data_IF_738533434040
#
_entry.id   IF_738533434040
#
_cell.length_a   1.000
_cell.length_b   1.000
_cell.length_c   1.000
_cell.angle_alpha   90.00
_cell.angle_beta   90.00
_cell.angle_gamma   90.00
#
_symmetry.space_group_name_H-M   'P 1'
#
loop_
_entity.id
_entity.type
_entity.pdbx_description
1 polymer ?
#
# COMPACT_ATOMS: atom_id res chain seq x y z
N UNK A 1 -38.10 -4.56 6.82
CA UNK A 1 -37.12 -4.47 8.22
C UNK A 1 -36.52 -6.00 8.91
N UNK A 2 -35.85 -6.90 8.48
CA UNK A 2 -34.87 -7.71 8.84
C UNK A 2 -34.77 -7.84 10.81
N UNK A 3 -34.87 -8.17 11.27
CA UNK A 3 -34.86 -8.05 12.59
C UNK A 3 -33.55 -9.64 12.69
N UNK A 4 -32.41 -9.01 13.11
CA UNK A 4 -30.99 -9.62 13.00
C UNK A 4 -31.52 -10.54 14.34
N UNK A 5 -31.14 -11.62 14.25
CA UNK A 5 -31.72 -12.90 15.10
C UNK A 5 -30.11 -12.59 16.21
N UNK A 6 -30.21 -12.18 17.01
CA UNK A 6 -28.60 -11.83 18.11
C UNK A 6 -27.92 -13.49 18.07
N UNK A 7 -26.55 -13.63 17.88
CA UNK A 7 -25.93 -14.48 17.97
C UNK A 7 -26.01 -15.28 18.97
N UNK A 8 -26.17 -16.81 19.00
CA UNK A 8 -26.07 -17.64 20.46
C UNK A 8 -24.72 -17.35 20.94
N UNK A 9 -25.12 -17.78 22.58
CA UNK A 9 -23.82 -18.44 23.33
C UNK A 9 -22.57 -19.30 22.87
N UNK A 10 -23.45 -20.33 22.38
CA UNK A 10 -22.32 -21.19 21.29
C UNK A 10 -21.86 -20.62 20.13
N UNK A 11 -22.48 -19.81 19.29
CA UNK A 11 -21.39 -18.63 18.06
C UNK A 11 -20.56 -17.92 18.81
N UNK A 12 -20.75 -17.18 19.88
CA UNK A 12 -20.08 -16.55 20.56
C UNK A 12 -19.14 -17.27 21.09
N UNK A 13 -18.88 -18.34 21.71
CA UNK A 13 -17.69 -19.12 22.33
C UNK A 13 -17.02 -19.43 21.30
N UNK A 14 -17.84 -19.82 19.73
CA UNK A 14 -16.90 -20.73 18.75
C UNK A 14 -15.59 -19.38 17.99
N UNK A 15 -16.64 -18.19 18.24
CA UNK A 15 -15.98 -17.20 17.31
C UNK A 15 -14.42 -16.69 18.38
N UNK A 16 -14.77 -16.74 19.47
CA UNK A 16 -13.39 -16.67 21.22
C UNK A 16 -12.96 -17.48 20.33
N UNK A 17 -13.10 -18.85 20.44
CA UNK A 17 -12.15 -19.82 20.25
C UNK A 17 -10.99 -19.82 19.04
N UNK A 18 -12.50 -19.61 17.95
CA UNK A 18 -11.15 -19.25 16.45
C UNK A 18 -10.23 -18.54 16.60
N UNK A 19 -10.60 -17.06 17.11
CA UNK A 19 -9.76 -16.30 17.15
C UNK A 19 -8.29 -16.40 17.75
N UNK A 20 -8.58 -16.87 18.95
CA UNK A 20 -7.08 -17.48 19.90
C UNK A 20 -6.88 -18.56 19.38
N UNK A 21 -7.31 -18.84 18.91
CA UNK A 21 -6.27 -20.20 17.66
C UNK A 21 -5.92 -19.40 16.72
N UNK A 22 -6.49 -18.73 15.80
CA UNK A 22 -5.72 -17.79 15.02
C UNK A 22 -4.66 -17.06 15.43
N UNK A 23 -4.71 -16.24 16.02
CA UNK A 23 -3.87 -15.46 17.10
C UNK A 23 -2.37 -15.90 18.08
N UNK A 24 -3.07 -17.45 17.80
CA UNK A 24 -1.49 -18.02 18.75
C UNK A 24 -1.00 -18.68 17.57
N UNK A 25 -1.29 -19.31 16.55
CA UNK A 25 -0.72 -19.88 15.00
C UNK A 25 0.25 -18.91 14.35
N UNK A 26 -0.70 -17.57 14.49
CA UNK A 26 0.33 -16.27 13.95
C UNK A 26 1.35 -15.48 14.94
N UNK A 27 1.25 -15.83 16.21
CA UNK A 27 2.48 -15.34 17.34
C UNK A 27 3.22 -16.51 17.01
N UNK A 28 2.85 -18.09 17.08
CA UNK A 28 3.89 -19.22 17.03
C UNK A 28 4.88 -18.85 15.55
N UNK A 29 4.56 -18.68 14.69
CA UNK A 29 5.00 -18.49 13.25
C UNK A 29 5.57 -17.10 13.04
N UNK A 30 4.92 -15.81 13.13
CA UNK A 30 5.71 -14.90 13.18
C UNK A 30 6.25 -13.76 14.28
N UNK A 31 6.50 -14.26 15.15
CA UNK A 31 7.07 -13.49 16.63
C UNK A 31 8.65 -13.93 16.24
N UNK A 32 9.19 -12.82 16.37
CA UNK A 32 10.74 -13.13 16.19
C UNK A 32 11.61 -12.94 14.98
N UNK A 33 10.25 -12.68 13.97
CA UNK A 33 11.04 -12.25 12.69
C UNK A 33 10.68 -13.28 11.71
N UNK A 34 9.78 -14.54 11.80
CA UNK A 34 8.87 -15.16 10.83
C UNK A 34 8.91 -14.53 10.00
N UNK A 35 8.37 -15.43 8.86
CA UNK A 35 7.97 -15.22 7.81
C UNK A 35 7.80 -16.38 7.29
N UNK A 36 6.09 -16.13 6.77
CA UNK A 36 5.29 -17.50 5.95
C UNK A 36 4.21 -16.93 5.03
N UNK A 37 4.13 -17.84 4.24
CA UNK A 37 3.09 -17.72 2.91
C UNK A 37 1.76 -17.80 3.15
N UNK A 38 0.86 -16.95 2.33
CA UNK A 38 -0.34 -17.16 2.93
C UNK A 38 -1.08 -18.68 2.94
N UNK A 39 -0.20 -19.51 2.05
CA UNK A 39 -0.82 -21.13 1.96
C UNK A 39 -0.08 -22.26 3.42
N UNK A 40 0.94 -21.26 3.52
CA UNK A 40 1.40 -22.17 4.63
C UNK A 40 0.91 -21.77 5.90
N UNK A 41 0.37 -20.49 6.10
CA UNK A 41 -0.86 -20.24 7.24
C UNK A 41 -1.76 -20.92 7.47
N UNK A 42 -2.58 -20.85 6.42
CA UNK A 42 -3.51 -21.70 5.82
C UNK A 42 -3.76 -23.24 6.45
N UNK A 43 -2.14 -23.72 5.98
CA UNK A 43 -1.91 -25.04 6.42
C UNK A 43 -1.73 -25.55 8.29
N UNK A 44 -1.28 -24.31 8.87
CA UNK A 44 -1.10 -23.97 10.27
C UNK A 44 -2.34 -24.24 11.14
N UNK A 45 -2.91 -23.39 10.50
CA UNK A 45 -4.44 -23.17 10.90
C UNK A 45 -5.50 -24.20 10.77
N UNK A 46 -5.43 -25.05 9.51
CA UNK A 46 -6.15 -26.31 9.37
C UNK A 46 -5.38 -27.17 10.35
N UNK A 47 -4.79 -27.33 10.47
CA UNK A 47 -3.87 -28.05 11.63
C UNK A 47 -4.20 -28.23 13.12
N UNK A 48 -4.13 -26.62 13.36
CA UNK A 48 -4.60 -26.55 14.89
C UNK A 48 -6.22 -26.94 14.97
N UNK A 49 -6.87 -26.41 13.88
CA UNK A 49 -8.60 -26.63 13.86
C UNK A 49 -8.59 -27.72 13.94
N UNK A 50 -8.56 -29.23 13.38
CA UNK A 50 -8.49 -29.72 12.88
C UNK A 50 -8.91 -31.13 13.76
N UNK A 51 -8.97 -30.72 15.66
CA UNK A 51 -8.91 -31.25 16.81
C UNK A 51 -10.14 -30.28 17.77
N UNK A 52 -10.76 -29.27 16.96
CA UNK A 52 -11.24 -28.56 17.45
C UNK A 52 -13.00 -28.73 16.98
N UNK A 53 -14.07 -28.02 17.83
CA UNK A 53 -15.62 -28.18 17.62
C UNK A 53 -15.87 -27.97 15.81
N UNK A 54 -17.00 -28.00 14.84
CA UNK A 54 -17.08 -27.90 14.05
C UNK A 54 -17.13 -26.48 13.31
N UNK A 55 -17.83 -25.79 14.60
CA UNK A 55 -18.33 -24.27 14.25
C UNK A 55 -17.14 -23.68 14.52
N UNK A 56 -16.32 -24.24 14.92
CA UNK A 56 -14.30 -23.33 15.30
C UNK A 56 -13.66 -23.60 13.98
N UNK A 57 -14.11 -25.29 13.25
CA UNK A 57 -13.12 -25.68 11.89
C UNK A 57 -13.58 -24.55 11.04
N UNK A 58 -15.20 -24.10 11.23
CA UNK A 58 -16.03 -23.57 9.80
C UNK A 58 -15.45 -21.67 10.04
N UNK A 59 -15.55 -21.71 10.88
CA UNK A 59 -14.69 -20.46 11.23
C UNK A 59 -13.31 -19.71 10.93
N UNK A 60 -12.40 -21.15 11.21
CA UNK A 60 -11.05 -20.84 10.69
C UNK A 60 -11.07 -21.12 9.07
N UNK A 61 -11.96 -21.99 8.89
CA UNK A 61 -11.62 -22.26 6.92
C UNK A 61 -12.36 -20.41 6.23
N UNK A 62 -13.11 -20.03 7.31
CA UNK A 62 -14.26 -18.61 6.53
C UNK A 62 -12.74 -17.88 6.62
N UNK A 63 -12.01 -17.76 7.76
CA UNK A 63 -11.02 -16.86 7.93
C UNK A 63 -9.84 -17.33 6.97
N UNK A 64 -9.51 -18.54 6.57
CA UNK A 64 -8.16 -19.33 5.63
C UNK A 64 -8.96 -18.62 4.00
N UNK A 65 -10.25 -18.68 3.87
CA UNK A 65 -10.78 -18.13 2.73
C UNK A 65 -10.90 -16.60 2.10
N UNK A 66 -10.83 -15.93 3.53
CA UNK A 66 -10.92 -14.31 3.20
C UNK A 66 -9.25 -14.23 2.97
N UNK A 67 -8.05 -14.68 3.92
CA UNK A 67 -6.93 -14.22 3.81
C UNK A 67 -6.15 -15.29 2.49
N UNK A 68 -6.65 -16.09 1.84
CA UNK A 68 -6.30 -16.32 0.61
C UNK A 68 -6.75 -15.64 -0.73
N UNK A 69 -7.87 -14.85 -0.29
CA UNK A 69 -8.68 -14.48 -1.46
C UNK A 69 -7.94 -12.69 -0.93
N UNK A 70 -7.39 -12.29 -0.03
CA UNK A 70 -6.72 -11.05 -0.16
C UNK A 70 -5.30 -10.68 -0.09
N UNK A 71 -5.16 -11.59 0.51
CA UNK A 71 -3.11 -11.79 0.22
C UNK A 71 -2.58 -12.69 -0.75
N UNK A 72 -2.33 -11.72 -2.03
CA UNK A 72 -1.80 -13.07 -3.34
C UNK A 72 -0.28 -13.64 -2.86
N UNK A 73 0.41 -12.78 -3.39
CA UNK A 73 1.70 -13.81 -3.24
C UNK A 73 2.49 -12.86 -2.04
N UNK A 74 2.09 -11.96 -1.60
CA UNK A 74 2.80 -11.40 0.16
C UNK A 74 3.50 -12.51 0.92
N UNK A 75 4.12 -12.50 1.30
CA UNK A 75 4.69 -13.57 2.31
C UNK A 75 4.43 -12.09 3.86
N UNK A 76 3.55 -12.73 4.79
CA UNK A 76 3.09 -12.16 6.22
C UNK A 76 4.63 -12.25 6.85
N UNK A 77 4.65 -11.66 7.55
CA UNK A 77 5.96 -11.07 8.56
C UNK A 77 5.29 -10.17 9.66
N UNK A 78 6.20 -10.22 10.62
CA UNK A 78 6.18 -9.20 11.67
C UNK A 78 6.46 -7.76 11.47
N UNK A 79 5.90 -6.52 10.86
CA UNK A 79 6.65 -5.04 10.41
C UNK A 79 6.50 -4.43 11.53
N UNK A 80 7.36 -3.17 11.53
CA UNK A 80 7.41 -2.53 12.25
C UNK A 80 5.87 -1.79 12.32
N UNK A 81 5.28 -1.43 13.77
CA UNK A 81 4.83 -0.63 14.21
C UNK A 81 3.78 0.39 13.04
N UNK A 82 2.64 0.03 12.43
CA UNK A 82 2.16 1.38 11.81
C UNK A 82 2.72 1.13 10.14
N UNK A 83 3.68 0.19 10.11
CA UNK A 83 3.55 -0.39 8.57
C UNK A 83 2.75 -1.80 8.06
N UNK A 84 2.06 -1.02 7.06
CA UNK A 84 1.21 -2.14 6.87
C UNK A 84 1.25 -3.26 5.41
N UNK A 85 2.76 -2.88 4.73
CA UNK A 85 2.61 -3.70 3.44
C UNK A 85 4.42 -3.12 3.06
N UNK A 86 5.18 -4.07 2.56
CA UNK A 86 6.56 -3.15 2.21
C UNK A 86 6.99 -4.56 1.37
N UNK A 87 7.53 -3.53 0.29
CA UNK A 87 8.47 -4.11 -1.15
C UNK A 87 9.77 -3.84 -0.78
N UNK A 88 10.80 -4.72 -0.74
CA UNK A 88 12.24 -5.02 -0.65
C UNK A 88 13.03 -5.04 -1.85
N UNK A 89 12.63 -4.75 -2.78
CA UNK A 89 12.89 -5.32 -4.38
C UNK A 89 13.15 -6.67 -4.53
N UNK A 90 12.67 -7.66 -3.80
CA UNK A 90 12.12 -9.35 -4.51
C UNK A 90 10.90 -9.43 -4.34
N UNK A 91 10.17 -8.90 -2.84
CA UNK A 91 9.22 -9.80 -2.05
C UNK A 91 8.41 -8.32 -1.71
N UNK A 92 7.18 -9.17 -1.55
CA UNK A 92 6.27 -8.01 -1.25
C UNK A 92 5.50 -8.58 0.47
N UNK A 93 5.92 -8.10 1.35
CA UNK A 93 5.75 -8.25 2.30
C UNK A 93 4.18 -7.88 3.29
N UNK A 94 3.12 -8.28 3.82
CA UNK A 94 2.47 -8.29 4.63
C UNK A 94 2.28 -8.41 5.95
N UNK A 95 2.04 -6.65 6.69
CA UNK A 95 1.73 -6.62 8.13
C UNK A 95 1.35 -7.84 8.40
N UNK A 96 2.14 -9.06 9.63
CA UNK A 96 0.89 -9.76 10.35
C UNK A 96 -0.40 -9.44 10.78
N UNK A 97 -0.22 -7.79 11.37
CA UNK A 97 -1.80 -6.87 12.12
C UNK A 97 -2.58 -6.66 11.19
N UNK A 98 -1.88 -6.65 9.72
CA UNK A 98 -3.17 -6.14 9.10
C UNK A 98 -4.75 -7.58 8.84
N UNK A 99 -4.00 -8.44 9.01
CA UNK A 99 -4.50 -9.60 8.93
C UNK A 99 -5.36 -10.37 9.72
N UNK A 100 -5.11 -9.77 10.86
CA UNK A 100 -5.61 -10.24 12.05
C UNK A 100 -7.16 -9.71 11.91
N UNK A 101 -8.01 -11.02 12.31
CA UNK A 101 -9.87 -10.23 12.05
C UNK A 101 -9.95 -9.74 13.41
N UNK A 102 -10.19 -8.20 13.17
CA UNK A 102 -11.08 -7.41 14.52
C UNK A 102 -12.48 -7.63 14.19
N UNK A 103 -13.73 -7.66 15.06
CA UNK A 103 -15.17 -7.22 14.51
C UNK A 103 -15.08 -6.39 14.22
N UNK A 104 -15.90 -6.29 12.99
CA UNK A 104 -16.34 -4.51 12.62
C UNK A 104 -15.24 -3.97 11.80
N UNK A 105 -13.77 -4.73 11.60
CA UNK A 105 -12.81 -4.25 10.42
C UNK A 105 -13.18 -4.66 9.68
N UNK A 106 -12.89 -4.02 8.24
CA UNK A 106 -12.86 -4.04 6.78
C UNK A 106 -11.31 -4.93 6.14
N UNK A 107 -11.19 -6.62 7.01
CA UNK A 107 -9.66 -6.68 6.83
C UNK A 107 -9.56 -7.28 5.34
N UNK A 108 -10.34 -8.12 5.00
CA UNK A 108 -10.38 -7.78 3.65
C UNK A 108 -9.80 -6.82 2.28
N UNK A 109 -10.42 -5.90 2.57
CA UNK A 109 -10.54 -4.91 1.82
C UNK A 109 -9.36 -4.38 2.20
N UNK A 110 -9.11 -3.70 3.48
CA UNK A 110 -7.34 -3.56 3.87
C UNK A 110 -6.38 -4.42 3.70
N UNK A 111 -6.48 -5.68 3.62
CA UNK A 111 -5.35 -6.54 2.89
C UNK A 111 -5.30 -6.38 1.66
N UNK A 112 -6.40 -6.23 1.09
CA UNK A 112 -6.48 -6.28 -0.67
C UNK A 112 -5.91 -5.09 -0.94
N UNK A 113 -6.33 -3.90 -0.57
CA UNK A 113 -5.64 -2.62 -0.56
C UNK A 113 -4.56 -2.21 -0.34
N UNK A 114 -3.24 -2.90 0.86
CA UNK A 114 -2.15 -3.33 1.15
C UNK A 114 -1.42 -3.87 0.00
N UNK A 115 -2.07 -5.01 -0.45
CA UNK A 115 -1.35 -5.83 -1.28
C UNK A 115 -1.34 -5.37 -2.66
N UNK A 116 -2.51 -5.04 -3.13
CA UNK A 116 -2.64 -4.03 -4.20
C UNK A 116 -1.51 -2.82 -3.93
N UNK A 117 -1.29 -2.47 -2.91
CA UNK A 117 -0.25 -0.94 -3.43
C UNK A 117 1.11 -1.39 -3.09
N UNK A 118 1.43 -3.03 -2.51
CA UNK A 118 2.94 -3.15 -2.45
C UNK A 118 3.49 -4.09 -3.73
N UNK A 119 2.49 -4.27 -4.24
CA UNK A 119 2.63 -4.82 -5.62
C UNK A 119 2.52 -4.19 -7.01
N UNK A 120 1.87 -2.88 -6.60
CA UNK A 120 2.05 -1.75 -7.48
C UNK A 120 3.34 -1.42 -7.48
N UNK A 121 4.30 -1.18 -5.94
CA UNK A 121 5.47 -0.43 -6.39
C UNK A 121 6.64 -1.81 -6.30
N UNK A 122 5.95 -3.03 -6.72
CA UNK A 122 7.08 -4.42 -7.47
C UNK A 122 6.60 -4.01 -8.81
N UNK A 123 5.45 -4.00 -9.49
CA UNK A 123 5.03 -3.89 -10.75
C UNK A 123 5.86 -2.58 -12.13
N UNK A 124 6.26 -1.77 -11.26
CA UNK A 124 6.45 -0.46 -11.54
C UNK A 124 8.20 0.05 -10.76
N UNK A 125 8.81 -0.94 -10.85
CA UNK A 125 10.06 -1.27 -10.18
C UNK A 125 10.55 0.49 -9.13
N UNK A 126 9.39 1.25 -8.01
CA UNK A 126 9.62 2.31 -7.32
C UNK A 126 10.64 2.25 -6.91
N UNK A 127 11.74 1.17 -6.62
CA UNK A 127 12.65 1.60 -6.15
C UNK A 127 14.01 1.71 -6.39
N UNK A 128 13.77 1.68 -8.10
CA UNK A 128 14.93 2.27 -8.86
C UNK A 128 14.93 3.85 -8.98
N UNK A 129 16.41 3.97 -8.97
CA UNK A 129 16.71 5.02 -9.31
C UNK A 129 16.04 6.21 -10.15
N UNK A 130 15.28 7.45 -9.53
CA UNK A 130 14.62 8.47 -10.49
C UNK A 130 15.21 9.76 -11.24
N UNK A 131 15.82 10.21 -12.17
CA UNK A 131 16.10 11.26 -12.31
C UNK A 131 15.65 12.45 -11.90
N UNK A 132 16.33 13.38 -10.73
CA UNK A 132 15.95 14.37 -9.86
C UNK A 132 16.45 15.89 -11.11
N UNK A 133 15.12 16.12 -11.14
CA UNK A 133 15.16 17.80 -12.01
C UNK A 133 16.34 18.45 -11.42
N UNK A 134 16.84 19.73 -12.29
CA UNK A 134 18.23 20.72 -12.44
C UNK A 134 17.21 21.64 -11.25
N UNK A 135 16.21 22.12 -11.28
CA UNK A 135 15.90 23.01 -10.60
C UNK A 135 15.49 22.21 -8.87
N UNK A 136 15.55 21.16 -8.70
CA UNK A 136 15.38 20.62 -7.49
C UNK A 136 16.92 20.90 -6.74
N UNK A 137 16.97 22.31 -5.52
CA UNK A 137 18.00 22.74 -5.26
C UNK A 137 17.82 22.48 -3.57
N UNK A 138 16.83 21.97 -3.15
CA UNK A 138 16.99 21.67 -1.73
C UNK A 138 17.49 20.20 -1.51
N UNK A 139 17.86 20.00 -0.07
CA UNK A 139 18.26 18.79 0.42
C UNK A 139 17.43 17.85 0.12
N UNK A 140 18.07 16.72 -0.56
CA UNK A 140 17.05 15.52 -0.63
C UNK A 140 16.16 15.68 -2.05
N UNK A 141 15.48 17.23 -2.16
CA UNK A 141 14.88 17.30 -3.42
C UNK A 141 14.76 16.87 -4.69
N UNK A 142 13.97 16.19 -5.51
CA UNK A 142 13.90 15.66 -6.66
C UNK A 142 13.37 16.47 -7.94
N UNK A 143 11.81 17.04 -7.35
CA UNK A 143 11.24 17.87 -7.97
C UNK A 143 10.75 19.24 -7.58
N UNK A 144 10.25 19.83 -8.30
CA UNK A 144 9.88 21.31 -8.03
C UNK A 144 8.23 21.25 -8.58
N UNK A 145 7.45 20.61 -7.95
CA UNK A 145 5.86 21.14 -8.65
C UNK A 145 5.19 21.86 -8.30
N UNK A 146 4.05 22.64 -8.64
CA UNK A 146 3.47 23.41 -8.10
C UNK A 146 3.97 24.32 -7.35
N UNK A 147 5.54 25.08 -7.47
CA UNK A 147 6.06 25.73 -6.49
C UNK A 147 6.78 25.08 -4.87
N UNK A 148 6.16 23.50 -4.96
CA UNK A 148 6.38 22.95 -4.17
C UNK A 148 8.16 21.70 -4.20
N UNK A 149 8.59 21.87 -3.15
CA UNK A 149 9.75 20.77 -3.60
C UNK A 149 9.03 19.11 -3.01
N UNK A 150 9.24 18.32 -3.87
CA UNK A 150 9.10 17.26 -3.28
C UNK A 150 10.27 15.81 -3.83
N UNK A 151 10.35 15.29 -2.30
CA UNK A 151 11.84 14.00 -2.43
C UNK A 151 10.92 12.84 -3.57
N UNK A 152 11.54 11.41 -3.95
CA UNK A 152 11.29 10.40 -4.35
C UNK A 152 10.16 10.15 -3.93
N UNK A 153 9.85 9.76 -2.14
CA UNK A 153 8.65 8.99 -1.63
C UNK A 153 7.61 10.12 -1.99
N UNK A 154 8.02 11.36 -1.68
CA UNK A 154 6.94 12.16 -2.00
C UNK A 154 6.21 12.07 -3.32
N UNK A 155 6.87 11.98 -4.21
CA UNK A 155 6.70 11.99 -5.67
C UNK A 155 5.65 10.34 -5.59
N UNK A 156 6.89 9.30 -5.31
CA UNK A 156 6.26 7.97 -5.43
C UNK A 156 5.06 7.44 -4.89
N UNK A 157 5.27 7.56 -3.47
CA UNK A 157 3.80 6.98 -2.23
C UNK A 157 2.55 7.85 -2.87
N UNK A 158 2.21 9.07 -3.44
CA UNK A 158 1.23 9.76 -3.79
C UNK A 158 0.79 9.07 -4.84
N UNK A 159 1.71 8.49 -6.33
CA UNK A 159 0.99 8.00 -7.10
C UNK A 159 0.67 6.66 -7.15
N UNK A 160 1.53 5.75 -6.39
CA UNK A 160 1.08 4.53 -5.92
C UNK A 160 -0.60 4.45 -4.63
N UNK A 161 -0.89 5.36 -4.01
CA UNK A 161 -2.01 5.64 -3.49
C UNK A 161 -3.26 5.85 -4.24
N UNK A 162 -3.11 7.09 -5.54
CA UNK A 162 -3.89 7.35 -6.56
C UNK A 162 -4.41 6.22 -7.29
N UNK A 163 -3.64 4.41 -7.27
CA UNK A 163 -3.81 3.61 -8.19
C UNK A 163 -4.19 2.46 -7.26
N UNK A 164 -3.86 2.62 -5.81
CA UNK A 164 -3.92 1.11 -5.21
C UNK A 164 -5.26 1.99 -3.96
N UNK A 165 -5.76 2.76 -3.79
CA UNK A 165 -6.21 3.97 -2.65
C UNK A 165 -5.72 4.16 -1.76
N UNK A 166 -7.03 4.72 -1.09
CA UNK A 166 -6.29 6.08 0.31
C UNK A 166 -6.94 5.04 1.51
N UNK A 167 -8.28 4.32 1.44
CA UNK A 167 -8.83 4.24 2.69
C UNK A 167 -8.34 3.73 3.92
N UNK A 168 -7.17 3.18 3.67
CA UNK A 168 -6.50 1.87 4.65
C UNK A 168 -5.09 3.04 5.59
N UNK A 169 -4.44 3.59 4.42
CA UNK A 169 -3.53 4.33 4.46
C UNK A 169 -3.56 5.56 5.37
N UNK A 170 -2.31 5.65 6.38
CA UNK A 170 -2.23 6.75 7.22
C UNK A 170 -2.62 8.62 7.17
N UNK A 171 -3.32 8.97 8.14
CA UNK A 171 -3.02 10.85 8.00
C UNK A 171 -1.96 11.07 6.99
N UNK A 172 -0.86 10.68 7.88
CA UNK A 172 0.19 11.68 7.03
C UNK A 172 0.60 11.38 5.27
N UNK A 173 -0.07 9.74 5.16
CA UNK A 173 0.34 9.71 3.48
C UNK A 173 -1.20 10.20 2.67
N UNK A 174 -2.50 10.38 3.40
CA UNK A 174 -3.15 11.38 2.96
C UNK A 174 -2.76 12.15 2.94
N UNK A 175 -2.35 13.07 3.84
CA UNK A 175 -2.11 14.47 3.74
C UNK A 175 -0.58 15.05 2.63
N UNK A 176 0.21 13.78 2.35
CA UNK A 176 1.19 13.45 1.17
C UNK A 176 0.65 13.74 -0.34
N UNK A 177 -0.50 12.65 -0.04
CA UNK A 177 -1.39 12.37 -1.47
C UNK A 177 -1.95 13.86 -1.95
N UNK A 178 -2.62 14.08 -1.16
CA UNK A 178 -3.63 15.68 -1.58
C UNK A 178 -2.59 16.72 -1.72
N UNK A 179 -1.44 16.73 -1.21
CA UNK A 179 -0.35 18.14 -1.06
C UNK A 179 -0.14 17.77 -2.42
N UNK A 180 0.57 16.45 -2.90
CA UNK A 180 0.64 16.31 -4.34
C UNK A 180 -0.30 16.56 -5.37
N UNK A 181 -1.51 16.09 -4.87
CA UNK A 181 -2.89 16.36 -6.06
C UNK A 181 -2.71 18.11 -5.99
N UNK A 182 -2.60 18.73 -4.89
CA UNK A 182 -3.25 20.27 -4.93
C UNK A 182 -1.45 21.26 -6.24
N UNK A 183 -0.39 20.89 -5.65
CA UNK A 183 0.99 20.87 -6.57
C UNK A 183 0.26 20.79 -8.23
N UNK A 184 0.26 19.32 -8.52
CA UNK A 184 0.49 19.26 -10.27
C UNK A 184 -1.45 19.75 -10.67
N UNK A 185 -2.28 20.45 -9.76
CA UNK A 185 -3.00 21.35 -10.86
C UNK A 185 -2.61 22.54 -10.46
N UNK A 186 -2.01 22.88 -9.22
CA UNK A 186 -1.14 24.31 -9.70
C UNK A 186 0.03 24.77 -10.93
N UNK A 187 0.69 23.66 -11.12
CA UNK A 187 1.51 23.16 -12.27
C UNK A 187 0.43 23.16 -13.87
N UNK A 188 -0.43 23.26 -13.25
CA UNK A 188 -1.38 22.29 -14.72
C UNK A 188 -0.80 21.18 -15.55
N UNK A 189 -0.78 20.48 -14.02
CA UNK A 189 -0.76 18.87 -14.57
C UNK A 189 -1.43 18.07 -14.00
N UNK A 190 -1.62 16.48 -14.52
CA UNK A 190 -2.82 15.57 -13.93
C UNK A 190 -2.07 14.43 -13.66
N UNK A 191 -2.74 13.28 -12.89
CA UNK A 191 -1.78 12.48 -11.81
C UNK A 191 -1.16 11.86 -12.92
N UNK A 192 -1.69 11.50 -14.38
CA UNK A 192 -1.02 10.82 -15.17
C UNK A 192 0.45 11.35 -15.76
N UNK A 193 1.11 12.91 -16.10
CA UNK A 193 1.83 13.71 -15.83
C UNK A 193 2.64 12.92 -14.93
N UNK A 194 2.70 12.42 -13.79
CA UNK A 194 3.79 12.46 -12.46
C UNK A 194 3.62 10.34 -13.04
N UNK A 195 2.71 9.56 -13.54
CA UNK A 195 3.05 8.63 -13.97
C UNK A 195 4.14 8.21 -14.67
N UNK A 196 3.29 9.11 -15.70
CA UNK A 196 4.72 9.19 -17.11
C UNK A 196 6.06 9.73 -16.64
N UNK A 197 6.05 10.25 -15.56
CA UNK A 197 7.49 11.02 -14.95
C UNK A 197 8.59 9.62 -14.73
N UNK A 198 7.72 9.20 -13.63
CA UNK A 198 7.59 8.00 -12.71
C UNK A 198 8.10 6.95 -13.69
N UNK A 199 7.26 6.80 -14.59
CA UNK A 199 8.06 5.00 -15.62
C UNK A 199 8.95 5.93 -16.27
N UNK A 200 8.94 7.02 -16.73
CA UNK A 200 10.31 7.55 -17.32
C UNK A 200 11.55 7.70 -16.76
N UNK A 201 11.45 7.93 -15.23
CA UNK A 201 12.43 7.73 -14.52
C UNK A 201 12.94 9.27 -14.36
N UNK A 202 12.36 10.05 -14.86
CA UNK A 202 12.71 11.46 -15.38
C UNK A 202 11.70 12.78 -14.91
N UNK A 203 12.18 13.14 -14.14
CA UNK A 203 11.31 13.88 -13.21
C UNK A 203 10.98 15.83 -13.86
N UNK A 204 12.42 15.49 -14.31
CA UNK A 204 12.61 16.98 -15.34
C UNK A 204 11.76 17.25 -16.15
N UNK A 205 10.52 16.39 -16.33
CA UNK A 205 9.59 16.57 -17.57
C UNK A 205 8.01 17.29 -16.65
N UNK A 206 8.19 16.84 -15.80
CA UNK A 206 7.49 18.07 -14.56
C UNK A 206 7.69 18.66 -14.00
N UNK A 207 8.54 18.74 -13.50
CA UNK A 207 9.44 20.21 -12.74
C UNK A 207 9.49 21.38 -13.25
N UNK A 208 8.87 22.23 -12.43
CA UNK A 208 8.14 23.37 -12.90
C UNK A 208 9.48 24.74 -13.70
N UNK A 209 10.98 24.63 -13.11
CA UNK A 209 11.90 25.33 -13.41
C UNK A 209 12.10 24.73 -14.49
N UNK A 210 12.35 23.46 -15.08
CA UNK A 210 12.65 23.27 -16.31
C UNK A 210 11.78 22.93 -17.20
N UNK A 211 10.09 22.78 -17.56
CA UNK A 211 9.57 23.38 -17.96
C UNK A 211 9.37 24.64 -18.28
N UNK A 212 9.92 25.57 -17.53
CA UNK A 212 9.86 27.24 -18.22
C UNK A 212 10.99 27.51 -18.55
N UNK A 213 12.59 26.85 -18.49
CA UNK A 213 13.13 26.96 -18.99
C UNK A 213 13.17 26.59 -20.32
N UNK A 214 12.46 25.11 -21.11
CA UNK A 214 11.92 25.43 -22.54
C UNK A 214 11.20 25.86 -22.83
N UNK A 215 9.79 26.80 -22.65
CA UNK A 215 9.06 27.48 -22.97
C UNK A 215 9.94 28.33 -23.45
N UNK A 216 10.96 29.36 -22.66
CA UNK A 216 11.80 30.13 -22.65
C UNK A 216 12.82 29.72 -24.06
N UNK A 217 13.22 29.16 -24.12
CA UNK A 217 13.93 28.79 -25.34
C UNK A 217 13.10 28.83 -26.77
N UNK A 218 11.77 28.44 -26.63
CA UNK A 218 10.80 28.26 -27.94
C UNK A 218 10.33 29.66 -28.46
N UNK A 219 10.30 30.14 -27.06
CA UNK A 219 9.89 31.62 -27.80
C UNK A 219 11.33 32.31 -27.72
N UNK A 220 12.50 32.37 -27.27
CA UNK A 220 13.84 32.81 -27.78
C UNK A 220 13.91 32.25 -29.50
N UNK A 221 13.49 31.07 -29.78
CA UNK A 221 14.02 30.65 -30.81
C UNK A 221 13.17 31.21 -31.99
N UNK A 222 11.74 31.70 -32.01
CA UNK A 222 10.84 32.37 -32.65
C UNK A 222 11.13 33.87 -32.66
N UNK A 223 12.08 34.21 -32.04
CA UNK A 223 12.41 36.29 -31.72
C UNK A 223 13.26 36.12 -32.58
N UNK A 224 14.40 35.10 -32.80
CA UNK A 224 15.33 35.64 -33.26
C UNK A 224 15.05 35.36 -34.87
N UNK A 225 13.72 34.71 -35.68
CA UNK A 225 13.40 34.52 -37.13
C UNK A 225 12.95 36.02 -37.43
N UNK A 226 12.03 37.41 -36.66
CA UNK A 226 11.84 38.34 -37.32
C UNK A 226 12.41 39.29 -37.43
#
# INVERSE_FOLDING_TARGET
>A
MAIETPASQADINAEQEAQELIDRVMKQHLQGGGEVTPEQLAAFLRAEAANRSKEVQERVEAYIGTLTASVRTDVIKALEHGVGGQYDGTKTYMAAAVIVPVKGEKVEEQATEISNHEQYHKDHDHLADIKAAEDAVEDGGVAVIGGETFDDTEVVEPMTMERTGTEFVSGGYRDMHNRMGAALSRAKLGWSDLEKAIDARDLSIISDGTREKAKGVVEGQYALAA
#
